data_IF_125069639437
#
_entry.id   IF_125069639437
#
_cell.length_a   1.000
_cell.length_b   1.000
_cell.length_c   1.000
_cell.angle_alpha   90.00
_cell.angle_beta   90.00
_cell.angle_gamma   90.00
#
_symmetry.space_group_name_H-M   'P 1'
#
loop_
_entity.id
_entity.type
_entity.pdbx_description
1 polymer ?
#
# COMPACT_ATOMS: atom_id res chain seq x y z
N UNK A 1 13.82 17.68 18.75
CA UNK A 1 13.85 16.49 17.92
C UNK A 1 13.49 17.01 16.58
N UNK A 2 13.81 16.30 15.70
CA UNK A 2 13.74 17.10 14.11
C UNK A 2 12.57 16.34 13.75
N UNK A 3 11.46 17.35 12.86
CA UNK A 3 10.77 16.74 12.38
C UNK A 3 10.42 15.44 11.99
N UNK A 4 9.40 14.19 12.18
CA UNK A 4 9.68 13.27 11.16
C UNK A 4 8.45 13.15 9.74
N UNK A 5 9.00 13.08 8.58
CA UNK A 5 7.97 13.10 7.33
C UNK A 5 7.97 11.90 7.06
N UNK A 6 6.34 11.35 7.03
CA UNK A 6 5.93 10.25 5.93
C UNK A 6 5.48 10.77 4.55
N UNK A 7 5.41 9.53 3.48
CA UNK A 7 4.72 10.04 2.21
C UNK A 7 4.08 7.96 2.58
N UNK A 8 2.67 8.88 2.12
CA UNK A 8 1.67 7.42 1.70
C UNK A 8 1.17 7.65 0.18
N UNK A 9 1.57 6.76 -0.38
CA UNK A 9 0.65 6.23 -1.86
C UNK A 9 -0.57 5.97 -1.71
N UNK A 10 -1.59 6.42 -2.47
CA UNK A 10 -2.75 5.75 -2.91
C UNK A 10 -3.38 6.64 -1.57
N UNK A 11 -3.60 7.45 -0.90
CA UNK A 11 -3.69 8.13 0.45
C UNK A 11 -5.41 8.81 0.18
N UNK A 12 -5.79 8.33 -1.22
CA UNK A 12 -6.92 9.36 -0.94
C UNK A 12 -8.44 8.37 -0.54
N UNK A 13 -8.39 7.14 -0.14
CA UNK A 13 -9.44 6.27 -0.07
C UNK A 13 -8.55 4.67 1.06
N UNK A 14 -9.36 4.15 1.23
CA UNK A 14 -9.20 2.31 2.22
C UNK A 14 -8.02 2.17 3.07
N UNK A 15 -6.89 1.50 2.56
CA UNK A 15 -5.75 1.20 3.63
C UNK A 15 -5.21 2.78 3.71
N UNK A 16 -5.10 3.60 2.26
CA UNK A 16 -4.03 4.75 2.74
C UNK A 16 -4.30 5.60 2.78
N UNK A 17 -5.85 5.82 3.13
CA UNK A 17 -6.14 6.94 3.63
C UNK A 17 -6.25 6.43 5.27
N UNK A 18 -6.43 5.29 5.66
CA UNK A 18 -6.53 4.75 7.08
C UNK A 18 -4.68 4.96 7.42
N UNK A 19 -3.75 4.60 6.77
CA UNK A 19 -2.40 4.33 7.02
C UNK A 19 -2.40 5.60 7.25
N UNK A 20 -2.29 7.05 6.20
CA UNK A 20 -2.00 8.15 6.27
C UNK A 20 -2.71 9.34 7.84
N UNK A 21 -3.88 8.68 7.92
CA UNK A 21 -4.54 9.16 9.53
C UNK A 21 -3.72 8.60 10.62
N UNK A 22 -3.48 7.34 10.81
CA UNK A 22 -3.05 6.58 11.61
C UNK A 22 -0.93 6.88 11.87
N UNK A 23 -0.90 7.36 10.66
CA UNK A 23 0.89 7.89 11.15
C UNK A 23 0.56 9.70 11.11
N UNK A 24 -0.63 10.24 11.31
CA UNK A 24 -0.23 11.76 11.82
C UNK A 24 0.09 11.66 13.35
N UNK A 25 -0.28 10.48 14.15
CA UNK A 25 0.10 10.33 15.13
C UNK A 25 1.50 10.59 15.82
N UNK A 26 2.60 9.58 14.60
CA UNK A 26 3.66 9.30 15.05
C UNK A 26 4.29 10.65 14.50
N UNK A 27 4.42 11.10 12.93
CA UNK A 27 4.84 11.85 12.36
C UNK A 27 4.46 13.21 12.42
N UNK A 28 5.25 14.26 12.20
CA UNK A 28 5.01 15.83 12.04
C UNK A 28 3.89 16.46 10.87
N UNK A 29 4.64 15.67 9.83
CA UNK A 29 4.25 15.78 8.23
C UNK A 29 3.52 14.53 7.58
N UNK A 30 2.57 14.68 6.87
CA UNK A 30 2.29 13.22 6.27
C UNK A 30 2.35 13.82 4.67
N UNK A 31 2.54 13.32 3.83
CA UNK A 31 2.79 13.26 2.49
C UNK A 31 1.87 12.53 1.72
N UNK A 32 0.69 12.74 1.21
CA UNK A 32 -0.84 12.28 0.59
C UNK A 32 -0.40 12.18 -1.10
N UNK A 33 -0.16 11.38 -1.50
CA UNK A 33 -0.15 11.00 -3.03
C UNK A 33 -1.39 9.86 -3.62
N UNK A 34 -2.29 10.64 -4.52
CA UNK A 34 -3.19 10.02 -5.44
C UNK A 34 -3.27 10.61 -6.58
N UNK A 35 -4.43 10.19 -7.11
CA UNK A 35 -5.05 11.13 -8.35
C UNK A 35 -6.15 12.10 -8.18
N UNK A 36 -6.97 11.16 -7.59
CA UNK A 36 -8.21 11.35 -6.37
C UNK A 36 -7.85 12.27 -5.48
N UNK A 37 -7.92 14.21 -6.04
CA UNK A 37 -7.30 15.44 -5.84
C UNK A 37 -8.68 15.54 -4.25
N UNK A 38 -10.45 15.42 -4.78
CA UNK A 38 -11.06 15.58 -3.11
C UNK A 38 -10.82 14.69 -2.39
N UNK A 39 -10.44 13.33 -2.68
CA UNK A 39 -10.34 12.29 -1.47
C UNK A 39 -8.90 12.03 -0.56
N UNK A 40 -7.78 12.98 -1.51
CA UNK A 40 -6.58 13.96 -0.53
C UNK A 40 -7.08 14.94 0.20
N UNK A 41 -8.06 15.53 -0.23
CA UNK A 41 -8.15 16.67 0.47
C UNK A 41 -9.20 16.41 1.42
N UNK A 42 -10.35 15.71 1.58
CA UNK A 42 -10.88 14.30 2.95
C UNK A 42 -9.82 14.29 3.45
N UNK A 43 -8.56 13.46 3.43
CA UNK A 43 -8.12 12.41 4.02
C UNK A 43 -7.17 13.61 4.93
N UNK A 44 -6.44 14.64 4.08
CA UNK A 44 -5.28 15.85 4.70
C UNK A 44 -6.40 16.40 6.00
N UNK A 45 -7.26 16.82 5.64
CA UNK A 45 -8.18 17.43 7.00
C UNK A 45 -7.95 16.37 8.31
N UNK A 46 -8.70 15.10 7.71
CA UNK A 46 -8.92 14.02 8.99
C UNK A 46 -6.90 14.10 9.56
N UNK A 47 -6.36 13.93 8.47
CA UNK A 47 -4.41 14.12 9.35
C UNK A 47 -4.42 15.33 10.19
N UNK A 48 -5.09 16.69 9.57
CA UNK A 48 -4.34 17.38 10.42
C UNK A 48 -5.50 17.86 11.59
N UNK A 49 -6.58 16.92 11.73
CA UNK A 49 -7.00 16.87 12.89
C UNK A 49 -6.34 16.06 14.18
N UNK A 50 -5.35 14.90 13.04
CA UNK A 50 -4.82 13.80 13.84
C UNK A 50 -3.51 15.07 14.85
N UNK A 51 -3.31 15.77 14.41
CA UNK A 51 -2.22 16.53 14.72
C UNK A 51 -0.70 16.97 13.73
N UNK A 52 -0.78 16.21 12.60
CA UNK A 52 0.28 16.04 11.72
C UNK A 52 0.22 17.31 10.49
N UNK A 53 1.07 18.21 10.23
CA UNK A 53 0.72 18.29 8.71
C UNK A 53 0.91 17.75 7.22
N UNK A 54 -0.63 17.95 6.75
CA UNK A 54 -0.50 17.53 5.18
C UNK A 54 0.10 18.18 4.52
N UNK A 55 0.34 17.29 3.09
CA UNK A 55 1.00 17.26 1.67
C UNK A 55 -0.14 16.97 0.83
N UNK A 56 -1.06 17.51 0.21
CA UNK A 56 -1.63 17.19 -0.59
C UNK A 56 -0.73 16.88 -2.33
N UNK A 57 -0.42 16.02 -2.84
CA UNK A 57 0.28 16.23 -4.52
C UNK A 57 -0.97 15.33 -5.17
N UNK A 58 -1.46 15.60 -5.81
CA UNK A 58 -2.58 15.43 -6.83
C UNK A 58 -1.65 14.76 -8.03
N UNK A 59 -1.55 13.07 -8.17
CA UNK A 59 -0.70 12.50 -9.25
C UNK A 59 -0.33 11.01 -9.98
N UNK A 60 -0.45 11.21 -11.18
CA UNK A 60 -0.44 9.58 -11.55
C UNK A 60 0.70 8.95 -11.41
N UNK A 61 0.95 7.96 -10.40
CA UNK A 61 2.47 7.34 -10.49
C UNK A 61 2.56 6.29 -11.54
N UNK A 62 1.49 6.13 -12.32
CA UNK A 62 1.61 5.29 -13.61
C UNK A 62 2.90 5.81 -14.72
N UNK A 63 2.72 7.60 -14.75
CA UNK A 63 4.01 8.52 -15.32
C UNK A 63 5.28 8.50 -14.32
N UNK A 64 6.21 8.21 -15.18
CA UNK A 64 7.64 8.04 -14.84
C UNK A 64 8.04 8.97 -14.20
N UNK A 65 7.40 10.61 -14.13
CA UNK A 65 8.10 11.84 -13.53
C UNK A 65 7.51 12.22 -12.28
N UNK A 66 6.01 11.66 -12.46
CA UNK A 66 5.30 11.62 -10.99
C UNK A 66 5.96 11.44 -9.56
N UNK A 67 6.77 10.16 -9.98
CA UNK A 67 7.40 9.58 -8.90
C UNK A 67 8.59 10.50 -8.28
N UNK A 68 8.98 11.01 -9.24
CA UNK A 68 10.48 12.45 -8.90
C UNK A 68 9.68 13.47 -8.18
N UNK A 69 8.70 14.09 -9.31
CA UNK A 69 8.00 15.36 -8.34
C UNK A 69 7.20 14.77 -7.13
N UNK A 70 6.87 13.39 -6.72
CA UNK A 70 6.53 13.50 -5.61
C UNK A 70 7.38 13.95 -4.08
N UNK A 71 8.76 13.14 -4.73
CA UNK A 71 10.06 12.99 -3.74
C UNK A 71 10.56 14.83 -3.75
N UNK A 72 10.63 15.23 -4.53
CA UNK A 72 11.48 16.57 -5.07
C UNK A 72 10.36 17.98 -4.31
N UNK A 73 8.75 17.62 -4.42
CA UNK A 73 8.44 18.63 -3.54
C UNK A 73 8.25 18.00 -2.13
N UNK A 74 8.05 17.25 -1.54
CA UNK A 74 8.43 16.70 0.11
C UNK A 74 10.16 17.09 0.24
N UNK A 75 10.71 16.97 -0.01
CA UNK A 75 11.86 17.75 -0.27
C UNK A 75 12.39 18.93 -0.22
N UNK A 76 11.76 19.89 -0.82
CA UNK A 76 11.71 21.21 -1.31
C UNK A 76 10.89 21.97 0.20
N UNK A 77 9.57 21.23 0.50
CA UNK A 77 8.86 21.39 1.71
C UNK A 77 9.91 20.99 3.06
N UNK A 78 9.74 20.39 3.28
CA UNK A 78 10.01 19.55 4.37
C UNK A 78 12.16 18.75 4.75
N UNK A 79 12.46 18.97 3.99
CA UNK A 79 13.93 18.62 3.41
C UNK A 79 14.35 17.50 3.90
N UNK A 80 13.34 16.40 4.36
CA UNK A 80 13.54 15.01 4.95
C UNK A 80 12.71 14.22 4.72
N UNK A 81 12.58 12.74 4.73
CA UNK A 81 11.93 11.35 4.68
C UNK A 81 12.14 10.46 5.84
N UNK A 82 11.09 10.27 6.25
CA UNK A 82 11.13 9.51 7.37
C UNK A 82 11.18 8.18 7.15
N UNK A 83 10.25 8.04 6.49
CA UNK A 83 8.65 7.00 6.07
C UNK A 83 8.16 6.78 4.56
N UNK A 84 8.57 5.94 4.02
CA UNK A 84 7.82 5.74 2.99
C UNK A 84 6.66 4.25 2.83
N UNK A 85 5.56 4.90 1.79
CA UNK A 85 4.67 3.85 2.62
C UNK A 85 3.78 3.78 1.11
N UNK A 86 4.46 2.58 0.43
CA UNK A 86 4.35 2.27 -1.17
C UNK A 86 2.49 1.77 -1.04
N UNK A 87 1.13 2.35 -0.95
CA UNK A 87 0.07 1.65 -1.15
C UNK A 87 -0.68 1.52 -2.31
N UNK A 88 -0.59 2.71 -3.36
CA UNK A 88 -1.08 2.47 -4.14
C UNK A 88 -0.67 1.79 -5.37
N UNK A 89 -2.00 0.76 -5.84
CA UNK A 89 -2.27 -0.11 -6.84
C UNK A 89 -3.42 -0.07 -7.15
N UNK A 90 -3.95 -0.28 -8.57
CA UNK A 90 -5.05 -0.94 -9.13
C UNK A 90 -5.18 -2.09 -9.86
N UNK A 91 -4.42 -3.29 -9.92
CA UNK A 91 -4.32 -4.14 -10.70
C UNK A 91 -6.02 -4.83 -11.03
N UNK A 92 -6.45 -5.05 -12.62
CA UNK A 92 -7.55 -5.70 -12.66
C UNK A 92 -7.36 -7.00 -12.39
N UNK A 93 -8.75 -7.18 -11.82
CA UNK A 93 -9.09 -8.31 -11.53
C UNK A 93 -10.25 -8.92 -13.05
N UNK A 94 -9.43 -9.99 -13.99
CA UNK A 94 -9.65 -10.32 -15.11
C UNK A 94 -9.09 -11.82 -15.05
N UNK A 95 -9.49 -12.51 -15.63
CA UNK A 95 -8.79 -14.06 -15.77
C UNK A 95 -7.70 -14.23 -16.48
N UNK A 96 -6.66 -15.15 -16.56
CA UNK A 96 -5.50 -15.02 -17.13
C UNK A 96 -5.98 -15.47 -18.73
N UNK A 97 -6.36 -15.80 -19.22
CA UNK A 97 -6.75 -16.30 -20.79
C UNK A 97 -7.44 -14.91 -21.24
N UNK A 98 -8.19 -14.13 -20.60
CA UNK A 98 -8.90 -12.66 -21.26
C UNK A 98 -8.44 -11.50 -20.86
N UNK A 99 -7.30 -11.63 -20.29
CA UNK A 99 -6.41 -10.36 -19.95
C UNK A 99 -5.69 -10.19 -20.91
N UNK A 100 -5.78 -8.94 -21.63
CA UNK A 100 -4.84 -8.03 -22.21
C UNK A 100 -3.64 -7.67 -21.91
N UNK A 101 -2.74 -7.24 -22.76
CA UNK A 101 -1.39 -6.77 -22.49
C UNK A 101 -1.44 -5.38 -21.89
N UNK A 102 -2.31 -4.82 -22.53
CA UNK A 102 -2.62 -3.01 -21.95
C UNK A 102 -3.01 -3.46 -20.45
N UNK A 103 -3.82 -3.94 -20.33
CA UNK A 103 -4.39 -4.25 -19.08
C UNK A 103 -3.73 -4.74 -17.80
N UNK A 104 -2.69 -5.51 -18.20
CA UNK A 104 -1.05 -6.03 -17.42
C UNK A 104 -0.70 -5.35 -17.43
N UNK A 105 0.21 -4.36 -18.55
CA UNK A 105 0.68 -3.57 -18.34
C UNK A 105 0.54 -2.17 -17.31
N UNK A 106 -1.07 -1.93 -17.50
CA UNK A 106 -1.31 -0.94 -16.77
C UNK A 106 -1.42 -0.90 -15.39
N UNK A 107 -1.45 -2.41 -14.89
CA UNK A 107 -1.83 -2.86 -12.99
C UNK A 107 -0.02 -3.31 -13.15
N UNK A 108 0.92 -3.10 -13.98
CA UNK A 108 2.29 -3.13 -12.90
C UNK A 108 2.57 -1.45 -13.17
N UNK A 109 2.64 -1.12 -14.14
CA UNK A 109 2.33 0.76 -13.96
C UNK A 109 2.60 1.21 -12.99
N UNK A 110 1.37 0.88 -12.53
CA UNK A 110 1.21 1.81 -10.90
C UNK A 110 1.59 0.98 -10.11
N UNK A 111 1.25 -0.20 -9.86
CA UNK A 111 1.83 -1.12 -8.81
C UNK A 111 3.44 -0.89 -8.02
N UNK A 112 3.65 -1.85 -9.69
CA UNK A 112 4.98 -2.18 -9.05
C UNK A 112 6.10 -1.09 -9.03
N UNK A 113 5.92 -0.47 -10.96
CA UNK A 113 7.00 0.58 -11.26
C UNK A 113 6.73 1.69 -10.41
N UNK A 114 5.45 2.00 -10.12
CA UNK A 114 5.40 3.27 -9.38
C UNK A 114 5.56 3.48 -7.74
N UNK A 115 5.58 2.48 -7.30
CA UNK A 115 6.48 1.77 -6.22
C UNK A 115 7.98 1.88 -6.18
N UNK A 116 8.42 1.23 -7.22
CA UNK A 116 9.90 1.36 -7.34
C UNK A 116 10.59 2.52 -7.73
N UNK A 117 10.08 3.11 -8.01
CA UNK A 117 10.40 4.58 -9.10
C UNK A 117 10.39 5.79 -7.50
N UNK A 118 9.17 5.84 -6.95
CA UNK A 118 9.25 6.80 -5.63
C UNK A 118 10.07 6.54 -4.47
N UNK A 119 10.18 4.95 -4.58
CA UNK A 119 11.39 4.13 -3.51
C UNK A 119 13.03 4.78 -3.95
N UNK A 120 13.21 4.44 -5.13
CA UNK A 120 14.53 5.06 -5.75
C UNK A 120 14.91 6.34 -5.67
N UNK A 121 14.17 7.06 -5.98
CA UNK A 121 13.94 8.76 -6.06
C UNK A 121 14.09 9.43 -4.27
N UNK A 122 13.52 8.56 -3.58
CA UNK A 122 13.24 8.78 -1.68
C UNK A 122 14.49 8.29 -0.88
N UNK A 123 15.49 7.41 -2.06
CA UNK A 123 16.53 6.81 -1.34
C UNK A 123 17.55 7.45 -0.52
N UNK A 124 17.79 8.23 -1.24
CA UNK A 124 19.47 9.10 -0.42
C UNK A 124 18.77 10.04 0.56
N UNK A 125 17.53 10.47 0.47
CA UNK A 125 16.53 10.98 1.53
C UNK A 125 16.53 10.18 3.03
N UNK A 126 16.03 8.67 2.76
CA UNK A 126 15.80 7.73 3.81
C UNK A 126 17.09 6.99 4.12
N UNK A 127 18.24 6.84 3.29
CA UNK A 127 19.82 7.06 3.83
C UNK A 127 19.89 7.88 5.38
N UNK A 128 20.05 8.98 4.97
CA UNK A 128 19.86 10.35 5.49
C UNK A 128 19.47 10.53 7.15
N UNK A 129 18.27 10.09 6.79
CA UNK A 129 17.68 9.84 8.26
C UNK A 129 17.57 8.59 8.54
N UNK A 130 17.52 7.39 8.09
CA UNK A 130 18.06 6.02 8.38
C UNK A 130 16.54 5.61 8.53
N UNK A 131 15.89 5.82 7.79
CA UNK A 131 14.16 5.66 7.46
C UNK A 131 13.71 4.12 7.30
N UNK A 132 12.92 4.53 6.76
CA UNK A 132 12.00 3.33 6.74
C UNK A 132 10.69 2.94 5.28
N UNK A 133 10.76 1.70 4.62
CA UNK A 133 10.00 1.65 3.65
C UNK A 133 8.71 0.54 3.67
N UNK A 134 7.91 0.51 3.54
CA UNK A 134 6.83 -0.32 3.37
C UNK A 134 6.21 -0.94 2.22
N UNK A 135 6.01 -1.55 1.64
CA UNK A 135 5.82 -1.70 0.34
C UNK A 135 4.16 -2.61 0.77
N UNK A 136 3.12 -2.38 -0.19
CA UNK A 136 1.98 -3.42 -0.26
C UNK A 136 1.82 -4.39 -0.81
N UNK A 137 1.71 -5.26 -1.07
CA UNK A 137 1.84 -6.51 -1.57
C UNK A 137 0.16 -6.96 -1.40
N UNK A 138 -0.21 -8.49 -1.09
CA UNK A 138 -1.24 -8.60 -0.80
C UNK A 138 -0.95 -10.83 -0.93
N UNK A 139 -2.04 -11.13 -0.18
CA UNK A 139 -1.63 -12.34 0.17
C UNK A 139 -2.12 -13.72 -1.35
N UNK A 140 -2.46 -13.17 -2.46
CA UNK A 140 -2.20 -13.72 -3.36
C UNK A 140 -0.56 -13.74 -4.13
N UNK A 141 0.13 -12.92 -3.31
CA UNK A 141 1.29 -13.38 -4.20
C UNK A 141 1.48 -14.98 -3.18
N UNK A 142 1.05 -15.61 -2.40
CA UNK A 142 1.54 -16.55 -1.63
C UNK A 142 0.58 -17.85 -2.40
N UNK A 143 -0.97 -17.71 -2.98
CA UNK A 143 -2.00 -18.41 -3.33
C UNK A 143 -2.55 -17.56 -4.46
N UNK A 144 -2.03 -17.91 -5.52
CA UNK A 144 -2.39 -16.90 -7.34
C UNK A 144 -3.75 -17.87 -7.12
N UNK A 145 -4.50 -17.18 -7.71
CA UNK A 145 -5.74 -17.70 -8.80
C UNK A 145 -5.78 -17.37 -10.22
N UNK A 146 -6.41 -18.19 -11.43
CA UNK A 146 -6.61 -17.60 -12.31
C UNK A 146 -7.02 -16.35 -12.83
N UNK A 147 -8.20 -15.94 -12.00
CA UNK A 147 -9.29 -14.88 -11.80
C UNK A 147 -8.40 -13.74 -11.25
N UNK A 148 -7.23 -13.95 -10.71
CA UNK A 148 -6.20 -12.55 -9.94
C UNK A 148 -5.07 -12.90 -10.42
N UNK A 149 -4.73 -13.73 -11.69
CA UNK A 149 -3.05 -13.74 -12.18
C UNK A 149 -2.13 -12.73 -12.24
N UNK A 150 -2.53 -11.85 -12.84
CA UNK A 150 -1.97 -10.06 -12.75
C UNK A 150 -1.77 -9.40 -11.53
N UNK A 151 -2.94 -9.98 -10.58
CA UNK A 151 -2.78 -9.36 -9.13
C UNK A 151 -1.39 -10.35 -8.20
N UNK A 152 -1.93 -11.56 -8.72
CA UNK A 152 -0.77 -12.27 -7.88
C UNK A 152 1.00 -12.24 -8.29
N UNK A 153 1.02 -12.30 -9.51
CA UNK A 153 2.12 -12.28 -10.29
C UNK A 153 2.56 -10.55 -9.87
N UNK A 154 1.99 -9.48 -9.67
CA UNK A 154 2.24 -8.22 -9.24
C UNK A 154 2.49 -7.98 -7.34
N UNK A 155 2.16 -8.80 -6.66
CA UNK A 155 2.34 -8.99 -5.66
C UNK A 155 3.51 -9.37 -5.55
N UNK A 156 3.00 -11.16 -6.26
CA UNK A 156 5.00 -11.67 -5.81
C UNK A 156 6.35 -10.62 -6.33
N UNK A 157 5.83 -9.81 -7.47
CA UNK A 157 7.19 -9.67 -7.87
C UNK A 157 7.51 -8.12 -6.95
N UNK A 158 6.49 -7.85 -6.03
CA UNK A 158 6.93 -6.51 -4.97
C UNK A 158 7.04 -7.32 -3.80
N UNK A 159 7.04 -8.34 -3.51
CA UNK A 159 8.01 -9.39 -2.38
C UNK A 159 9.31 -9.37 -2.67
N UNK A 160 9.38 -9.81 -3.70
CA UNK A 160 10.75 -9.97 -4.18
C UNK A 160 11.60 -8.42 -4.31
N UNK A 161 10.98 -7.46 -4.74
CA UNK A 161 11.26 -6.07 -4.78
C UNK A 161 11.75 -5.66 -3.77
N UNK A 162 10.92 -5.46 -2.76
CA UNK A 162 10.83 -5.17 -1.18
C UNK A 162 12.14 -5.88 -0.50
N UNK A 163 12.43 -7.05 -1.01
CA UNK A 163 13.59 -8.19 -0.63
C UNK A 163 14.75 -7.66 -1.17
N UNK A 164 14.64 -6.96 -2.40
CA UNK A 164 16.20 -6.37 -3.00
C UNK A 164 16.36 -5.21 -2.54
N UNK A 165 15.52 -4.59 -2.02
CA UNK A 165 15.49 -3.15 -1.39
C UNK A 165 16.12 -3.44 -0.03
N UNK A 166 15.97 -4.39 0.91
CA UNK A 166 16.01 -4.18 1.92
C UNK A 166 17.30 -4.53 2.35
N UNK A 167 17.89 -6.29 1.12
CA UNK A 167 19.43 -6.17 0.74
C UNK A 167 20.23 -5.08 0.77
N UNK A 168 19.65 -4.21 0.17
CA UNK A 168 20.61 -2.67 -0.30
C UNK A 168 20.44 -2.17 1.60
N UNK A 169 19.50 -1.98 1.42
CA UNK A 169 18.84 -1.08 3.08
C UNK A 169 20.15 -1.56 4.29
N UNK A 170 20.64 -2.29 4.49
CA UNK A 170 21.28 -3.20 5.67
C UNK A 170 22.63 -2.99 5.66
N UNK A 171 23.17 -2.09 4.85
CA UNK A 171 24.19 -1.23 4.56
C UNK A 171 24.24 -0.17 4.44
N UNK A 172 22.72 0.09 4.53
CA UNK A 172 22.94 1.90 3.70
C UNK A 172 22.11 2.61 5.07
N UNK A 173 21.03 1.86 5.90
CA UNK A 173 20.63 1.53 7.38
C UNK A 173 18.90 2.35 6.95
N UNK A 174 19.02 1.57 6.04
CA UNK A 174 16.82 1.69 5.35
C UNK A 174 16.45 0.73 5.50
N UNK A 175 15.33 0.69 6.50
CA UNK A 175 14.64 -0.67 6.75
C UNK A 175 13.56 -0.95 5.62
N UNK A 176 13.37 -1.67 5.56
CA UNK A 176 12.53 -2.23 4.05
C UNK A 176 11.66 -3.34 4.56
N UNK A 177 10.19 -3.70 3.98
CA UNK A 177 9.47 -5.17 4.77
C UNK A 177 8.58 -4.69 2.98
N UNK A 178 7.79 -5.58 3.11
CA UNK A 178 5.95 -5.70 2.49
C UNK A 178 4.90 -6.17 3.71
N UNK A 179 4.37 -5.59 3.40
CA UNK A 179 2.78 -6.22 3.90
C UNK A 179 1.84 -7.15 2.90
N UNK A 180 1.31 -7.97 2.98
CA UNK A 180 0.49 -9.23 2.76
C UNK A 180 -0.87 -8.95 3.04
N UNK A 181 -1.40 -8.50 2.78
CA UNK A 181 -3.14 -7.96 3.51
C UNK A 181 -3.50 -9.31 2.99
N UNK A 182 -4.66 -9.75 3.18
CA UNK A 182 -6.20 -10.67 3.21
C UNK A 182 -7.06 -9.75 2.68
N UNK A 183 -8.51 -10.44 2.84
CA UNK A 183 -9.30 -9.46 2.47
C UNK A 183 -9.50 -8.68 3.46
N UNK A 184 -9.25 -7.20 3.23
CA UNK A 184 -10.13 -5.63 3.96
C UNK A 184 -11.05 -5.10 3.92
N UNK A 185 -12.16 -4.73 4.04
CA UNK A 185 -13.41 -4.40 3.69
C UNK A 185 -13.15 -2.98 3.44
N UNK A 186 -13.26 -2.77 1.74
CA UNK A 186 -12.74 -1.44 1.50
C UNK A 186 -13.77 -0.79 0.11
N UNK A 187 -13.79 0.01 -0.55
CA UNK A 187 -14.39 0.11 -1.49
C UNK A 187 -14.21 -0.95 -2.79
N UNK A 188 -13.10 -1.22 -3.02
CA UNK A 188 -12.63 -2.52 -4.05
C UNK A 188 -13.06 -3.77 -3.55
N UNK A 189 -13.19 -4.00 -2.35
CA UNK A 189 -13.61 -4.84 -1.93
C UNK A 189 -15.09 -5.46 -2.09
N UNK A 190 -15.97 -3.93 -2.19
CA UNK A 190 -17.40 -4.10 -2.28
C UNK A 190 -17.50 -4.38 -4.13
N UNK A 191 -17.22 -3.23 -5.10
CA UNK A 191 -16.92 -3.88 -6.55
C UNK A 191 -16.84 -4.80 -7.17
N UNK A 192 -15.53 -5.58 -5.67
CA UNK A 192 -15.43 -6.93 -6.38
C UNK A 192 -16.67 -7.78 -6.09
N UNK A 193 -17.32 -7.49 -4.94
CA UNK A 193 -18.54 -8.37 -4.69
C UNK A 193 -19.48 -8.06 -5.58
N UNK A 194 -20.02 -6.92 -6.34
CA UNK A 194 -20.72 -6.50 -7.37
C UNK A 194 -20.53 -7.31 -8.61
N UNK A 195 -19.23 -7.84 -8.63
CA UNK A 195 -19.16 -8.78 -9.40
C UNK A 195 -19.20 -10.02 -9.26
N UNK A 196 -19.29 -10.54 -8.23
CA UNK A 196 -19.04 -11.92 -7.80
C UNK A 196 -20.01 -12.48 -6.93
N UNK A 197 -21.20 -11.71 -6.58
CA UNK A 197 -22.46 -12.15 -6.55
C UNK A 197 -23.43 -12.77 -7.39
N UNK A 198 -23.50 -12.09 -8.67
CA UNK A 198 -24.15 -12.89 -9.51
C UNK A 198 -23.86 -14.46 -10.13
N UNK A 199 -22.09 -14.14 -9.97
CA UNK A 199 -21.87 -15.82 -10.97
C UNK A 199 -22.19 -16.65 -9.57
N UNK A 200 -22.41 -16.29 -8.37
CA UNK A 200 -23.01 -17.56 -7.65
C UNK A 200 -24.61 -17.40 -7.11
N UNK A 201 -25.05 -16.50 -7.86
CA UNK A 201 -27.17 -16.54 -7.32
C UNK A 201 -26.93 -16.23 -5.86
N UNK A 202 -25.96 -14.64 -5.88
CA UNK A 202 -25.97 -14.07 -4.11
C UNK A 202 -26.62 -12.53 -4.76
N UNK A 203 -26.96 -12.08 -3.63
CA UNK A 203 -27.10 -10.59 -4.06
C UNK A 203 -25.46 -10.16 -3.36
N UNK A 204 -25.41 -9.07 -3.36
CA UNK A 204 -24.27 -8.24 -2.95
C UNK A 204 -24.15 -8.42 -1.49
N UNK A 205 -24.81 -8.14 -0.91
CA UNK A 205 -25.06 -8.24 0.84
C UNK A 205 -25.31 -9.79 1.02
N UNK A 206 -25.69 -10.28 0.86
CA UNK A 206 -25.72 -11.70 1.05
C UNK A 206 -23.62 -12.04 0.71
N UNK A 207 -23.19 -12.24 -0.68
CA UNK A 207 -22.08 -12.18 -0.91
C UNK A 207 -20.97 -11.67 0.21
N UNK A 208 -21.25 -10.32 0.85
CA UNK A 208 -20.24 -10.00 1.63
C UNK A 208 -20.51 -10.65 3.06
N UNK A 209 -21.83 -11.13 3.50
CA UNK A 209 -22.04 -11.83 4.86
C UNK A 209 -21.17 -12.98 4.64
N UNK A 210 -21.54 -13.99 4.01
CA UNK A 210 -20.98 -15.41 3.76
C UNK A 210 -19.65 -15.75 3.60
N UNK A 211 -18.58 -14.49 2.49
CA UNK A 211 -17.11 -14.87 1.95
C UNK A 211 -16.27 -15.05 3.37
N UNK A 212 -16.94 -14.14 4.35
CA UNK A 212 -15.51 -14.52 5.67
C UNK A 212 -15.51 -16.24 6.12
N UNK A 213 -16.47 -16.54 6.04
CA UNK A 213 -16.96 -18.01 6.44
C UNK A 213 -16.51 -18.97 4.91
N UNK A 214 -17.03 -18.47 3.86
CA UNK A 214 -15.84 -19.18 2.71
C UNK A 214 -14.36 -19.09 2.68
N UNK A 215 -14.06 -18.00 3.10
CA UNK A 215 -12.42 -17.90 3.27
C UNK A 215 -11.90 -18.22 3.99
N UNK A 216 -12.92 -18.36 5.42
CA UNK A 216 -12.01 -19.46 6.67
C UNK A 216 -11.34 -18.51 7.28
N UNK A 217 -12.11 -16.95 7.39
CA UNK A 217 -11.59 -16.32 8.59
C UNK A 217 -12.58 -15.45 9.24
N UNK A 218 -12.66 -14.79 10.24
CA UNK A 218 -13.41 -14.85 11.13
C UNK A 218 -14.59 -13.59 10.44
N UNK A 219 -13.86 -12.50 10.14
CA UNK A 219 -14.44 -11.40 9.63
C UNK A 219 -12.89 -10.56 8.29
N UNK A 220 -14.07 -9.93 7.66
CA UNK A 220 -13.14 -8.85 7.00
C UNK A 220 -12.14 -7.83 7.92
N UNK A 221 -10.73 -8.29 7.31
CA UNK A 221 -9.73 -6.97 8.37
C UNK A 221 -10.11 -5.78 8.11
N UNK A 222 -10.16 -4.49 8.42
CA UNK A 222 -10.25 -3.05 8.25
C UNK A 222 -9.35 -2.47 8.23
N UNK A 223 -9.38 -1.64 7.25
CA UNK A 223 -8.29 -0.34 6.69
C UNK A 223 -7.25 -0.29 7.90
N UNK A 224 -8.02 -0.18 9.16
CA UNK A 224 -7.33 0.43 10.42
C UNK A 224 -6.85 -0.77 11.29
N UNK A 225 -6.82 -2.18 10.76
CA UNK A 225 -5.75 -3.43 11.23
C UNK A 225 -4.14 -3.12 10.29
N UNK A 226 -4.92 -2.83 9.13
CA UNK A 226 -3.35 -2.81 7.78
C UNK A 226 -2.50 -1.42 8.44
N UNK A 227 -3.44 -0.70 8.80
CA UNK A 227 -2.76 1.30 9.02
C UNK A 227 -2.11 0.62 10.32
N UNK A 228 -2.18 0.30 11.31
CA UNK A 228 -1.86 -0.10 12.49
C UNK A 228 -0.37 -0.61 12.18
N UNK A 229 -0.70 -2.01 11.31
CA UNK A 229 0.43 -2.81 11.31
C UNK A 229 1.51 -2.19 10.36
N UNK A 230 1.55 -1.22 9.47
CA UNK A 230 2.20 -0.23 8.91
C UNK A 230 3.06 0.63 9.79
N UNK A 231 2.44 1.50 10.52
CA UNK A 231 2.82 2.15 11.13
C UNK A 231 3.62 1.69 12.65
N UNK A 232 3.79 0.43 12.73
CA UNK A 232 4.45 -0.37 13.78
C UNK A 232 5.58 -0.94 13.04
N UNK A 233 5.68 -1.33 11.63
CA UNK A 233 6.79 -1.23 10.93
C UNK A 233 7.72 -0.14 10.32
N UNK A 234 7.19 1.03 10.42
CA UNK A 234 7.91 2.41 10.49
C UNK A 234 8.06 2.88 11.73
N UNK A 235 7.70 2.37 12.55
CA UNK A 235 8.05 2.98 14.40
C UNK A 235 9.92 2.52 14.78
N UNK A 236 10.35 3.00 15.58
CA UNK A 236 11.08 2.60 16.26
C UNK A 236 10.84 1.19 16.94
N UNK A 237 9.90 0.83 17.24
CA UNK A 237 9.38 -1.04 17.63
C UNK A 237 9.99 -1.44 16.57
N UNK A 238 9.71 -1.11 15.20
CA UNK A 238 9.75 -2.32 13.94
C UNK A 238 11.30 -2.10 14.04
N UNK A 239 12.01 -1.52 13.71
CA UNK A 239 13.51 -1.35 13.58
C UNK A 239 14.26 -2.80 12.96
N UNK A 240 13.79 -3.60 13.83
CA UNK A 240 14.80 -5.19 13.89
C UNK A 240 14.13 -5.61 12.56
N UNK A 241 12.89 -5.60 11.95
CA UNK A 241 12.22 -5.87 11.03
C UNK A 241 12.85 -5.83 9.89
N UNK A 242 13.58 -6.56 8.72
CA UNK A 242 13.55 -6.10 7.26
C UNK A 242 14.02 -7.02 6.36
N UNK A 243 13.66 -6.69 5.55
CA UNK A 243 13.39 -8.07 4.63
C UNK A 243 12.29 -9.19 4.77
N UNK A 244 11.24 -8.57 5.64
CA UNK A 244 9.97 -9.40 5.91
C UNK A 244 8.94 -9.40 4.82
N UNK A 245 8.46 -10.65 4.84
CA UNK A 245 7.36 -10.33 4.07
C UNK A 245 5.81 -10.84 5.28
N UNK A 246 5.05 -9.63 5.45
CA UNK A 246 3.96 -9.85 6.74
C UNK A 246 3.38 -9.81 6.27
N UNK A 247 2.44 -10.69 6.16
CA UNK A 247 1.38 -11.63 6.32
C UNK A 247 -0.15 -10.83 7.61
N UNK A 248 -1.10 -10.56 7.21
CA UNK A 248 -1.97 -9.84 7.87
C UNK A 248 -3.43 -10.33 7.05
N UNK A 249 -4.05 -11.13 7.21
CA UNK A 249 -5.00 -11.86 6.44
C UNK A 249 -6.09 -12.50 7.02
N UNK A 250 -5.89 -12.42 8.59
CA UNK A 250 -7.03 -13.00 9.11
C UNK A 250 -7.20 -14.83 9.52
N UNK A 251 -5.82 -15.17 9.07
CA UNK A 251 -5.63 -16.73 8.68
C UNK A 251 -6.08 -17.35 7.27
N UNK A 252 -6.43 -16.34 6.29
CA UNK A 252 -6.95 -16.89 4.58
C UNK A 252 -5.79 -17.86 4.21
N UNK A 253 -4.75 -17.87 4.12
CA UNK A 253 -3.46 -18.41 3.55
C UNK A 253 -3.50 -19.49 5.07
N UNK A 254 -3.70 -20.88 4.50
CA UNK A 254 -3.06 -21.99 5.44
C UNK A 254 -2.05 -22.54 5.86
N UNK A 255 -0.95 -22.11 4.69
CA UNK A 255 0.45 -22.47 4.40
C UNK A 255 1.23 -22.03 5.45
N UNK A 256 2.43 -22.49 6.25
CA UNK A 256 3.62 -21.56 6.51
C UNK A 256 4.66 -21.05 5.79
#
# INVERSE_FOLDING_TARGET
MEPTIAIVTGASQGIGRATAIRLAADFKAVVLAARNEEGLNETAKAVQSAGAEPLVLALDLRQPEAAKTLVDKTLEKFGRIDALVNIAGAVPQIDLLEMTDAQWDDGMALKLHGARRVTVHAWEALKKSKGSVVFTSGNSALAPKSAFAAVAVTNAAIVALAKAFAERGIQEGVQVNSVLPGPVFTNRRKTYMEKYAPLHNMTVEEALEKFPAEAGITRYGQPEDIANLMAFLVSPAGKWMTGSAVRMDGGEIKAV
#
